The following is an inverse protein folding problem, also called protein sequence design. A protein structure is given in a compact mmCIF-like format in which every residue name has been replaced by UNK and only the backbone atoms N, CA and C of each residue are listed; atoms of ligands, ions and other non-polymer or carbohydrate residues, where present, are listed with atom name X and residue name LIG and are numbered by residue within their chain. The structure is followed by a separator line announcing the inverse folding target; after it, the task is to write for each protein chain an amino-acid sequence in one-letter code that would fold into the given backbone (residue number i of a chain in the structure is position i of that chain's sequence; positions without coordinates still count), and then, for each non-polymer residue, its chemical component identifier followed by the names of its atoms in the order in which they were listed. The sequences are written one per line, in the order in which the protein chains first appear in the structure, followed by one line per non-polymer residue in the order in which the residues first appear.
data_IF_086614271308
#
_entry.id   IF_086614271308
#
_cell.length_a   1.000
_cell.length_b   1.000
_cell.length_c   1.000
_cell.angle_alpha   90.00
_cell.angle_beta   90.00
_cell.angle_gamma   90.00
#
_symmetry.space_group_name_H-M   'P 1'
#
loop_
_entity.id
_entity.type
_entity.pdbx_description
1 polymer ?
#
# COMPACT_ATOMS: atom_id res chain seq x y z
N UNK A 1 -14.25 2.24 -9.87
CA UNK A 1 -14.15 0.99 -8.66
C UNK A 1 -14.81 -0.36 -8.47
N UNK A 2 -15.92 0.24 -7.95
CA UNK A 2 -16.75 -0.47 -7.48
C UNK A 2 -18.02 -1.00 -8.81
N UNK A 3 -18.10 -0.47 -10.31
CA UNK A 3 -18.52 -0.89 -11.06
C UNK A 3 -18.96 -2.20 -11.68
N UNK A 4 -19.41 -3.51 -12.45
CA UNK A 4 -19.47 -4.92 -12.17
C UNK A 4 -18.74 -4.72 -13.78
N UNK A 5 -19.19 -3.28 -14.50
CA UNK A 5 -18.39 -3.63 -15.63
C UNK A 5 -16.71 -3.95 -15.71
N UNK A 6 -15.88 -4.85 -15.99
CA UNK A 6 -14.15 -5.05 -15.45
C UNK A 6 -13.89 -4.06 -16.46
N UNK A 7 -13.98 -3.40 -17.77
CA UNK A 7 -13.23 -2.56 -18.28
C UNK A 7 -13.17 -0.68 -17.88
N UNK A 8 -14.40 -0.38 -17.03
CA UNK A 8 -14.45 0.22 -16.95
C UNK A 8 -14.24 0.63 -15.13
N UNK A 9 -14.40 -0.75 -14.24
CA UNK A 9 -13.49 -1.08 -13.25
C UNK A 9 -11.52 -0.83 -13.19
N UNK A 10 -11.87 -1.80 -14.44
CA UNK A 10 -9.88 -1.73 -14.60
C UNK A 10 -9.42 -0.26 -14.74
N UNK A 11 -10.14 0.48 -16.17
CA UNK A 11 -9.62 1.93 -15.78
C UNK A 11 -10.04 2.77 -14.83
N UNK A 12 -10.85 2.71 -14.13
CA UNK A 12 -10.89 3.69 -12.61
C UNK A 12 -9.87 3.01 -11.42
N UNK A 13 -9.67 2.18 -11.82
CA UNK A 13 -8.00 1.42 -10.65
C UNK A 13 -7.20 1.93 -11.15
N UNK A 14 -6.72 1.97 -12.52
CA UNK A 14 -5.04 2.89 -12.95
C UNK A 14 -5.40 4.08 -12.57
N UNK A 15 -6.74 4.70 -13.18
CA UNK A 15 -6.67 6.41 -12.02
C UNK A 15 -6.79 6.51 -10.98
N UNK A 16 -7.00 5.49 -9.83
CA UNK A 16 -6.66 5.52 -8.57
C UNK A 16 -5.51 6.12 -8.47
N UNK A 17 -4.62 4.86 -9.22
CA UNK A 17 -2.76 5.55 -8.75
C UNK A 17 -2.60 6.44 -8.83
N UNK A 18 -2.80 7.23 -9.80
CA UNK A 18 -2.84 8.90 -9.91
C UNK A 18 -3.28 9.54 -9.07
N UNK A 19 -4.66 9.34 -8.70
CA UNK A 19 -5.47 10.04 -7.43
C UNK A 19 -4.58 10.10 -6.18
N UNK A 20 -3.39 9.03 -5.45
CA UNK A 20 -3.35 8.85 -4.31
C UNK A 20 -2.43 10.07 -4.27
N UNK A 21 -1.41 10.59 -5.19
CA UNK A 21 -0.48 12.10 -4.68
C UNK A 21 -1.02 13.26 -4.67
N UNK A 22 -2.62 12.98 -4.87
CA UNK A 22 -3.33 14.47 -4.29
C UNK A 22 -4.40 13.66 -3.39
N UNK A 23 -4.39 12.80 -2.77
CA UNK A 23 -5.80 12.38 -1.82
C UNK A 23 -5.32 12.95 -0.03
N UNK A 24 -4.47 13.24 -0.26
CA UNK A 24 -3.66 13.87 1.77
C UNK A 24 -5.32 14.31 2.14
N UNK A 25 -5.49 15.03 1.98
CA UNK A 25 -7.20 15.40 2.56
C UNK A 25 -8.16 14.28 2.66
N UNK A 26 -8.58 13.29 2.16
CA UNK A 26 -9.09 12.04 1.66
C UNK A 26 -8.83 11.29 2.97
N UNK A 27 -7.06 11.18 2.89
CA UNK A 27 -6.40 10.01 3.84
C UNK A 27 -6.23 10.41 4.92
N UNK A 28 -6.83 11.91 5.32
CA UNK A 28 -6.92 12.62 6.68
C UNK A 28 -7.98 12.11 7.44
N UNK A 29 -8.83 11.80 6.33
CA UNK A 29 -10.55 11.49 6.67
C UNK A 29 -10.49 10.54 7.10
N UNK A 30 -10.60 9.80 8.65
CA UNK A 30 -10.84 8.16 8.44
C UNK A 30 -11.70 7.19 7.33
N UNK A 31 -12.57 7.88 7.41
CA UNK A 31 -13.77 7.12 6.88
C UNK A 31 -13.80 7.05 5.08
N UNK A 32 -13.33 7.92 4.64
CA UNK A 32 -12.83 8.44 3.42
C UNK A 32 -11.78 7.05 2.88
N UNK A 33 -10.38 7.37 4.04
CA UNK A 33 -9.20 6.37 3.73
C UNK A 33 -10.14 5.12 4.11
N UNK A 34 -10.97 4.40 5.20
CA UNK A 34 -11.48 3.39 4.97
C UNK A 34 -12.22 2.66 3.88
N UNK A 35 -13.00 3.49 3.35
CA UNK A 35 -13.77 3.44 2.28
C UNK A 35 -12.43 3.50 1.08
N UNK A 36 -11.52 3.83 0.65
CA UNK A 36 -10.68 3.72 -0.25
C UNK A 36 -10.06 2.44 -0.18
N UNK A 37 -9.62 2.31 0.90
CA UNK A 37 -8.58 1.32 0.72
C UNK A 37 -9.36 -0.39 0.83
N UNK A 38 -10.78 -0.23 1.29
CA UNK A 38 -11.60 -1.31 1.00
C UNK A 38 -11.93 -1.88 -0.15
N UNK A 39 -12.15 -0.64 -0.81
CA UNK A 39 -12.12 -0.86 -2.40
C UNK A 39 -11.05 -1.33 -3.30
N UNK A 40 -10.00 -1.00 -3.02
CA UNK A 40 -8.91 -1.25 -3.65
C UNK A 40 -7.92 -2.81 -3.19
N UNK A 41 -8.80 -3.05 -1.75
CA UNK A 41 -8.44 -4.66 -1.45
C UNK A 41 -9.50 -5.46 -1.94
N UNK A 42 -10.48 -5.04 -2.40
CA UNK A 42 -11.63 -5.83 -2.83
C UNK A 42 -11.28 -5.99 -4.06
N UNK A 43 -10.49 -4.99 -5.14
CA UNK A 43 -10.05 -5.43 -5.99
C UNK A 43 -8.77 -6.39 -6.14
N UNK A 44 -8.09 -5.90 -5.60
CA UNK A 44 -6.85 -6.96 -5.31
C UNK A 44 -7.24 -8.42 -5.22
N UNK A 45 -8.44 -8.87 -4.83
CA UNK A 45 -8.96 -10.30 -4.87
C UNK A 45 -9.80 -10.82 -6.05
N UNK A 46 -10.19 -9.33 -7.23
CA UNK A 46 -10.95 -9.40 -8.34
C UNK A 46 -10.44 -10.72 -9.15
N UNK A 47 -11.57 -11.58 -9.93
CA UNK A 47 -11.30 -12.62 -10.66
C UNK A 47 -10.37 -12.09 -12.04
N UNK A 48 -10.61 -10.84 -12.43
CA UNK A 48 -9.74 -10.83 -13.56
C UNK A 48 -8.06 -10.43 -13.26
N UNK A 49 -6.97 -10.45 -13.77
CA UNK A 49 -6.00 -10.12 -13.17
C UNK A 49 -5.19 -9.02 -13.65
N UNK A 50 -5.86 -8.27 -14.97
CA UNK A 50 -5.18 -7.01 -14.72
C UNK A 50 -6.24 -6.30 -14.06
N UNK A 51 -7.14 -6.37 -13.42
CA UNK A 51 -7.75 -5.35 -11.90
C UNK A 51 -6.90 -5.34 -11.03
N UNK A 52 -6.68 -7.12 -10.97
CA UNK A 52 -5.63 -7.30 -9.46
C UNK A 52 -4.52 -6.47 -9.38
N UNK A 53 -3.92 -6.81 -10.70
CA UNK A 53 -2.13 -6.16 -10.69
C UNK A 53 -2.32 -4.42 -10.35
N UNK A 54 -3.63 -3.61 -11.01
CA UNK A 54 -3.77 -2.45 -10.82
C UNK A 54 -4.02 -2.12 -9.42
N UNK A 55 -4.44 -3.03 -9.19
CA UNK A 55 -5.11 -2.83 -7.46
C UNK A 55 -3.63 -3.36 -6.57
N UNK A 56 -2.95 -4.25 -7.22
CA UNK A 56 -1.49 -4.19 -6.40
C UNK A 56 -0.78 -2.67 -6.52
N UNK A 57 -0.98 -2.53 -7.48
CA UNK A 57 0.03 -0.99 -8.05
C UNK A 57 -0.75 0.41 -7.14
N UNK A 58 -1.74 0.18 -6.79
CA UNK A 58 -2.44 1.17 -5.81
C UNK A 58 -1.86 1.19 -4.64
N UNK A 59 -2.15 -0.38 -4.14
CA UNK A 59 -1.62 -0.88 -2.34
C UNK A 59 0.04 -0.36 -2.74
N UNK A 60 0.93 -0.43 -3.82
CA UNK A 60 2.00 0.16 -3.86
C UNK A 60 1.90 1.82 -3.32
N UNK A 61 1.74 2.52 -4.65
CA UNK A 61 1.63 3.74 -4.52
C UNK A 61 1.05 3.97 -2.97
N UNK A 62 0.04 3.35 -2.15
CA UNK A 62 -0.68 3.79 -0.96
C UNK A 62 0.29 4.14 -0.16
N UNK A 63 1.05 3.34 0.13
CA UNK A 63 2.49 2.61 1.06
C UNK A 63 2.88 3.85 1.22
N UNK A 64 3.57 4.64 -0.50
CA UNK A 64 4.49 5.37 -0.80
C UNK A 64 3.99 6.15 -0.23
N UNK A 65 3.05 7.28 -0.28
CA UNK A 65 2.69 8.32 0.01
C UNK A 65 1.84 8.43 1.68
N UNK A 66 1.27 7.37 1.58
CA UNK A 66 0.60 7.75 3.28
C UNK A 66 1.22 6.48 4.33
N UNK A 67 2.22 5.76 4.10
CA UNK A 67 2.67 4.79 5.16
C UNK A 67 2.17 4.69 6.33
N UNK A 68 2.39 6.30 7.14
CA UNK A 68 1.40 6.39 8.47
C UNK A 68 0.24 5.95 8.68
N UNK A 69 -0.29 6.09 7.68
CA UNK A 69 -1.62 5.34 8.33
C UNK A 69 -1.96 4.07 7.99
N UNK A 70 -1.06 3.74 7.40
CA UNK A 70 -1.18 2.39 6.88
C UNK A 70 -1.32 0.60 7.61
N UNK A 71 -1.18 1.10 8.99
CA UNK A 71 -1.25 0.21 9.89
C UNK A 71 -2.29 -0.92 10.11
N UNK A 72 -3.67 0.25 10.12
CA UNK A 72 -4.85 -0.58 10.49
C UNK A 72 -5.07 -1.85 9.15
N UNK A 73 -4.73 -1.21 8.11
CA UNK A 73 -4.53 -2.49 7.09
C UNK A 73 -4.03 -3.36 6.83
N UNK A 74 -2.42 -3.27 7.47
CA UNK A 74 -1.89 -4.16 7.16
C UNK A 74 -2.02 -5.49 7.41
N UNK A 75 -2.56 -6.10 8.36
CA UNK A 75 -2.62 -7.27 8.41
C UNK A 75 -3.96 -8.16 7.08
N UNK A 76 -4.32 -7.10 6.81
CA UNK A 76 -5.30 -7.72 5.79
C UNK A 76 -4.47 -7.37 3.99
N UNK A 77 -3.74 -6.43 3.99
CA UNK A 77 -2.84 -5.72 2.67
C UNK A 77 -1.39 -7.38 2.82
N UNK A 78 -1.11 -7.46 4.26
CA UNK A 78 -0.11 -8.73 4.26
C UNK A 78 -0.63 -10.04 3.81
N UNK A 79 -1.66 -10.47 4.49
CA UNK A 79 -2.12 -11.82 3.93
C UNK A 79 -2.35 -11.85 2.11
N UNK A 80 -2.98 -11.11 1.73
CA UNK A 80 -3.16 -10.74 0.29
C UNK A 80 -2.19 -10.92 -0.76
N UNK A 81 -1.23 -10.37 0.21
CA UNK A 81 0.34 -10.26 -0.66
C UNK A 81 1.11 -11.17 -0.84
N UNK A 82 1.34 -12.24 0.84
CA UNK A 82 1.92 -13.09 0.30
C UNK A 82 0.96 -14.15 0.06
N UNK A 83 -0.10 -13.97 -0.04
CA UNK A 83 -1.28 -15.49 -1.00
C UNK A 83 -0.86 -15.15 -2.31
N UNK A 84 -0.95 -13.77 -3.23
CA UNK A 84 -0.27 -13.41 -4.12
C UNK A 84 1.07 -13.78 -4.67
N UNK A 85 1.77 -13.46 -4.30
CA UNK A 85 2.94 -13.64 -3.85
C UNK A 85 2.94 -15.41 -4.33
N UNK A 86 2.59 -15.98 -3.52
CA UNK A 86 3.07 -17.88 -3.48
C UNK A 86 1.89 -18.60 -4.09
N UNK A 87 1.12 -17.71 -4.98
CA UNK A 87 0.59 -18.70 -5.45
C UNK A 87 -0.30 -18.32 -7.15
N UNK A 88 -0.04 -16.89 -7.59
CA UNK A 88 -0.08 -16.28 -9.02
C UNK A 88 1.30 -16.53 -9.89
N UNK A 89 1.34 -16.40 -10.82
CA UNK A 89 2.24 -15.78 -11.94
C UNK A 89 2.58 -14.58 -11.98
N UNK A 90 4.25 -15.04 -12.20
CA UNK A 90 4.64 -13.27 -12.10
C UNK A 90 4.17 -12.18 -12.29
N UNK A 91 3.17 -11.93 -13.27
CA UNK A 91 2.62 -10.56 -13.91
C UNK A 91 1.77 -9.56 -12.25
N UNK A 92 1.49 -10.62 -11.53
CA UNK A 92 0.73 -10.49 -10.13
C UNK A 92 1.79 -10.65 -9.34
N UNK A 93 2.60 -11.56 -8.64
CA UNK A 93 3.46 -11.53 -8.07
C UNK A 93 4.44 -10.73 -7.87
N UNK A 94 4.89 -10.14 -9.10
CA UNK A 94 5.83 -8.94 -8.86
C UNK A 94 5.23 -7.60 -8.52
N UNK A 95 4.45 -7.40 -9.02
CA UNK A 95 3.41 -6.21 -7.84
C UNK A 95 3.32 -6.22 -6.79
N UNK A 96 3.04 -7.65 -5.77
CA UNK A 96 2.84 -7.49 -4.89
C UNK A 96 4.36 -7.82 -4.00
N UNK A 97 5.43 -8.19 -4.30
CA UNK A 97 6.62 -7.92 -3.74
C UNK A 97 7.00 -6.33 -3.78
N UNK A 98 6.81 -5.80 -5.09
CA UNK A 98 6.99 -4.65 -5.08
C UNK A 98 6.56 -3.41 -3.57
N UNK A 99 4.87 -4.11 -3.27
CA UNK A 99 4.76 -3.64 -2.15
C UNK A 99 5.79 -3.66 -1.24
N UNK A 100 6.36 -4.98 -0.75
CA UNK A 100 7.36 -5.44 0.57
C UNK A 100 8.80 -4.34 -0.09
N UNK A 101 9.20 -4.36 -1.16
CA UNK A 101 10.11 -3.45 -1.42
C UNK A 101 9.96 -1.74 -1.02
N UNK A 102 8.90 -1.49 -1.16
CA UNK A 102 8.08 -0.15 -0.90
C UNK A 102 8.30 0.42 0.64
N UNK A 103 7.75 -0.79 1.32
CA UNK A 103 7.63 -0.68 3.02
C UNK A 103 9.06 -0.68 2.97
N UNK A 104 9.89 -1.38 2.85
CA UNK A 104 11.06 -1.72 2.92
C UNK A 104 11.89 -0.09 2.58
N UNK A 105 12.12 0.23 1.83
CA UNK A 105 12.64 1.67 1.42
C UNK A 105 11.74 2.87 2.53
N UNK A 106 11.21 2.94 2.35
CA UNK A 106 10.22 3.74 3.65
C UNK A 106 10.73 3.85 5.05
N UNK A 107 10.98 2.34 5.48
CA UNK A 107 11.21 2.03 6.31
C UNK A 107 12.88 2.64 7.16
N UNK A 108 13.87 2.24 5.61
CA UNK A 108 15.40 2.33 5.87
C UNK A 108 15.65 4.03 5.80
N UNK A 109 14.81 4.41 5.08
CA UNK A 109 14.68 6.52 4.81
C UNK A 109 14.10 6.64 6.08
N UNK A 110 12.91 6.24 7.34
CA UNK A 110 12.81 6.83 8.54
C UNK A 110 13.86 6.38 9.60
N UNK A 111 14.69 5.19 9.36
CA UNK A 111 15.75 4.96 10.15
C UNK A 111 16.91 5.77 10.20
N UNK A 112 17.37 6.15 9.16
CA UNK A 112 17.97 7.26 8.86
C UNK A 112 17.55 8.58 9.37
N UNK A 113 16.78 9.05 9.56
CA UNK A 113 15.94 10.28 10.02
C UNK A 113 15.94 10.09 11.30
N UNK A 114 15.61 8.97 12.00
CA UNK A 114 15.77 8.77 13.56
C UNK A 114 17.20 8.78 13.85
N UNK A 115 18.59 8.17 13.02
CA UNK A 115 19.45 8.18 13.68
C UNK A 115 19.89 9.26 13.35
N UNK A 116 19.94 10.51 12.59
CA UNK A 116 19.94 11.54 12.57
C UNK A 116 19.85 12.77 13.75
N UNK A 117 18.41 12.45 13.94
CA UNK A 117 17.34 13.28 14.76
C UNK A 117 17.99 12.60 16.60
N UNK A 118 18.36 11.59 17.01
CA UNK A 118 19.20 11.02 17.79
C UNK A 118 20.69 11.52 18.16
N UNK A 119 21.55 11.83 16.75
CA UNK A 119 22.87 12.58 16.91
C UNK A 119 22.97 13.48 17.65
N UNK A 120 21.55 14.51 17.31
CA UNK A 120 21.64 15.97 17.50
C UNK A 120 20.62 16.20 18.92
N UNK A 121 20.60 15.06 19.41
CA UNK A 121 19.93 14.87 20.72
C UNK A 121 18.06 15.58 20.90
N UNK A 122 17.62 15.40 19.68
CA UNK A 122 16.19 16.43 19.25
C UNK A 122 15.41 14.34 19.23
N UNK A 123 14.00 14.84 19.29
CA UNK A 123 12.71 13.36 18.53
C UNK A 123 13.00 13.57 17.14
N UNK A 124 13.07 12.36 16.43
CA UNK A 124 12.37 12.14 15.38
C UNK A 124 10.88 12.44 15.15
N UNK A 125 11.10 13.11 13.61
CA UNK A 125 9.39 13.55 13.21
C UNK A 125 8.58 12.85 12.83
N UNK A 126 8.92 11.54 12.58
CA UNK A 126 8.36 10.35 12.13
C UNK A 126 9.39 9.40 12.28
N UNK A 127 8.63 7.95 12.61
CA UNK A 127 9.30 6.73 13.23
C UNK A 127 8.58 5.52 12.19
N UNK A 128 9.27 4.58 12.15
CA UNK A 128 8.73 3.66 11.49
C UNK A 128 8.08 2.74 12.38
N UNK A 129 6.86 1.99 11.83
CA UNK A 129 6.02 1.50 12.12
C UNK A 129 6.77 -0.10 12.22
N UNK A 130 7.66 -0.65 11.54
CA UNK A 130 8.34 -1.80 11.56
C UNK A 130 7.27 -2.93 10.79
N UNK A 131 6.55 -2.62 9.93
CA UNK A 131 5.80 -3.65 9.24
C UNK A 131 6.60 -4.51 8.55
N UNK A 132 7.99 -4.45 7.86
CA UNK A 132 8.77 -5.44 7.85
C UNK A 132 9.33 -6.67 8.79
N UNK A 133 9.30 -5.95 10.35
CA UNK A 133 9.67 -6.81 11.27
C UNK A 133 8.21 -7.38 11.19
N UNK A 134 7.41 -6.96 11.86
CA UNK A 134 5.86 -7.65 12.34
C UNK A 134 5.42 -8.52 10.76
N UNK A 135 5.81 -8.69 10.12
CA UNK A 135 5.49 -9.47 8.58
C UNK A 135 6.90 -10.91 8.93
N UNK A 136 7.41 -10.85 9.46
CA UNK A 136 8.78 -11.21 9.32
C UNK A 136 8.59 -12.77 10.44
N UNK A 137 8.44 -11.64 11.64
CA UNK A 137 8.22 -12.69 12.99
C UNK A 137 9.01 -12.20 13.90
#
# INVERSE_FOLDING_TARGET
MRDDHVPAKLEATKAFYYVLILAENNFNDENQRNFMMEVVCENAKHTDDNVKVAAYEDLVQAVSEYYDFMAPYMPIIGNLSFECISKEGDNLAIPAMELWSSICDEEIFLKDIEEEARSEGRAPPRQSQNFIRQALG
#
